data_IF_628617030576
#
_entry.id   IF_628617030576
#
_cell.length_a   1.000
_cell.length_b   1.000
_cell.length_c   1.000
_cell.angle_alpha   90.00
_cell.angle_beta   90.00
_cell.angle_gamma   90.00
#
_symmetry.space_group_name_H-M   'P 1'
#
loop_
_entity.id
_entity.type
_entity.pdbx_description
1 polymer ?
#
# COMPACT_ATOMS: atom_id res chain seq x y z
N UNK A 1 -14.22 -5.33 -1.92
CA UNK A 1 -15.07 -6.07 -1.61
C UNK A 1 -16.02 -6.79 -3.34
N UNK A 2 -15.84 -7.79 -3.17
CA UNK A 2 -16.06 -8.31 -4.33
C UNK A 2 -15.06 -8.88 -5.64
N UNK A 3 -13.64 -8.07 -5.00
CA UNK A 3 -12.54 -8.18 -5.93
C UNK A 3 -11.93 -9.90 -5.31
N UNK A 4 -11.20 -10.42 -6.32
CA UNK A 4 -10.49 -11.51 -5.97
C UNK A 4 -9.03 -10.95 -5.55
N UNK A 5 -8.06 -11.57 -5.35
CA UNK A 5 -6.70 -11.35 -4.60
C UNK A 5 -5.95 -10.51 -5.51
N UNK A 6 -6.24 -11.07 -6.52
CA UNK A 6 -5.56 -10.61 -7.84
C UNK A 6 -6.25 -9.45 -8.52
N UNK A 7 -7.51 -9.02 -8.40
CA UNK A 7 -7.61 -8.06 -9.06
C UNK A 7 -7.44 -6.63 -7.87
N UNK A 8 -7.44 -7.21 -6.65
CA UNK A 8 -7.13 -6.40 -5.37
C UNK A 8 -5.88 -5.82 -5.49
N UNK A 9 -4.58 -6.27 -6.26
CA UNK A 9 -3.13 -6.14 -6.30
C UNK A 9 -2.98 -5.77 -7.41
N UNK A 10 -3.93 -5.67 -8.38
CA UNK A 10 -4.10 -4.76 -9.60
C UNK A 10 -4.45 -3.25 -9.42
N UNK A 11 -5.52 -2.99 -8.17
CA UNK A 11 -5.72 -1.87 -7.82
C UNK A 11 -4.89 -1.15 -6.68
N UNK A 12 -3.95 -2.27 -6.47
CA UNK A 12 -3.18 -1.65 -5.07
C UNK A 12 -1.69 -0.96 -6.14
N UNK A 13 -1.81 -1.57 -7.20
CA UNK A 13 -0.56 -1.18 -8.20
C UNK A 13 -0.63 0.57 -8.65
N UNK A 14 -2.09 0.24 -9.30
CA UNK A 14 -2.48 1.36 -9.69
C UNK A 14 -2.62 2.85 -8.90
N UNK A 15 -3.04 2.26 -7.66
CA UNK A 15 -3.07 3.40 -6.67
C UNK A 15 -1.77 3.63 -6.21
N UNK A 16 -1.21 2.88 -6.56
CA UNK A 16 0.44 3.54 -5.63
C UNK A 16 1.26 4.25 -6.76
N UNK A 17 1.11 4.10 -7.75
CA UNK A 17 1.68 4.54 -8.68
C UNK A 17 1.13 6.05 -9.15
N UNK A 18 -0.62 6.15 -9.07
CA UNK A 18 -1.13 7.62 -9.45
C UNK A 18 -0.72 8.25 -8.09
N UNK A 19 -0.73 7.48 -6.99
CA UNK A 19 -0.37 8.70 -5.66
C UNK A 19 1.39 9.29 -6.32
N UNK A 20 1.93 8.09 -6.58
CA UNK A 20 3.58 8.46 -6.70
C UNK A 20 3.62 9.87 -7.61
N UNK A 21 2.82 9.72 -8.78
CA UNK A 21 2.46 10.36 -9.84
C UNK A 21 2.00 11.98 -9.43
N UNK A 22 0.86 11.76 -8.46
CA UNK A 22 0.60 12.85 -7.78
C UNK A 22 1.49 13.42 -6.42
N UNK A 23 2.44 12.80 -6.30
CA UNK A 23 3.52 13.24 -5.22
C UNK A 23 2.66 13.40 -3.86
N UNK A 24 2.14 12.49 -4.19
CA UNK A 24 1.40 12.23 -2.51
C UNK A 24 1.94 10.94 -1.87
N UNK A 25 2.65 11.50 -0.35
CA UNK A 25 3.50 10.94 0.08
C UNK A 25 3.37 9.96 1.06
N UNK A 26 2.36 10.16 1.81
CA UNK A 26 1.92 9.48 2.70
C UNK A 26 0.82 8.89 2.10
N UNK A 27 0.17 7.71 2.41
CA UNK A 27 -1.48 6.73 2.22
C UNK A 27 -1.26 5.59 3.33
N UNK A 28 -3.03 5.63 3.61
CA UNK A 28 -2.90 4.54 4.52
C UNK A 28 -4.10 3.66 3.40
N UNK A 29 -4.01 2.16 3.78
CA UNK A 29 -3.62 1.71 2.99
C UNK A 29 -4.46 0.61 4.53
N UNK A 30 -5.87 0.39 3.89
CA UNK A 30 -6.97 -0.03 4.98
C UNK A 30 -7.08 -1.69 4.42
N UNK A 31 -6.52 -2.63 4.77
CA UNK A 31 -6.46 -4.36 5.06
C UNK A 31 -7.93 -4.71 5.57
N UNK A 32 -8.16 -4.55 6.68
CA UNK A 32 -9.57 -5.28 7.51
C UNK A 32 -8.66 -5.66 8.34
N UNK A 33 -9.27 -6.41 8.98
CA UNK A 33 -8.61 -7.26 10.64
C UNK A 33 -8.91 -8.80 10.29
N UNK A 34 -9.33 -9.18 9.14
CA UNK A 34 -9.77 -10.32 8.57
C UNK A 34 -11.09 -10.95 8.90
N UNK A 35 -11.89 -10.38 8.92
CA UNK A 35 -13.34 -11.14 8.89
C UNK A 35 -13.62 -11.32 7.42
N UNK A 36 -13.12 -9.89 6.68
CA UNK A 36 -14.00 -10.76 4.74
C UNK A 36 -12.68 -11.66 4.64
N UNK A 37 -12.60 -12.09 3.67
CA UNK A 37 -11.37 -12.55 3.22
C UNK A 37 -10.65 -13.97 3.97
N UNK A 38 -11.03 -13.83 5.49
CA UNK A 38 -10.05 -14.53 6.16
C UNK A 38 -8.31 -13.84 6.25
N UNK A 39 -8.49 -12.99 6.72
CA UNK A 39 -7.42 -12.07 6.77
C UNK A 39 -5.90 -12.02 5.16
N UNK A 40 -6.69 -12.09 4.14
CA UNK A 40 -6.02 -12.59 3.15
C UNK A 40 -5.71 -11.11 2.71
N UNK A 41 -6.09 -10.18 2.32
CA UNK A 41 -5.14 -9.04 2.38
C UNK A 41 -3.99 -8.33 3.60
N UNK A 42 -4.91 -8.68 4.48
CA UNK A 42 -3.76 -8.41 5.43
C UNK A 42 -1.96 -9.01 5.59
N UNK A 43 -2.76 -10.29 5.00
CA UNK A 43 -1.33 -11.18 5.00
C UNK A 43 -0.61 -10.78 3.38
N UNK A 44 -1.10 -10.64 2.35
CA UNK A 44 -0.70 -10.32 1.42
C UNK A 44 0.03 -8.85 1.23
N UNK A 45 -0.87 -8.15 1.00
CA UNK A 45 -1.07 -6.63 0.81
C UNK A 45 0.70 -6.30 1.29
N UNK A 46 1.44 -6.67 2.68
CA UNK A 46 3.11 -6.44 2.69
C UNK A 46 3.46 -7.53 1.81
N UNK A 47 3.63 -8.37 1.26
CA UNK A 47 4.14 -9.15 0.34
C UNK A 47 4.03 -8.37 -1.20
N UNK A 48 3.01 -7.89 -1.56
CA UNK A 48 2.53 -7.41 -2.74
C UNK A 48 3.52 -5.83 -3.03
N UNK A 49 4.15 -5.05 -1.70
CA UNK A 49 4.47 -3.78 -1.53
C UNK A 49 5.93 -3.99 -1.70
N UNK A 50 6.38 -5.04 -1.26
CA UNK A 50 7.60 -5.47 -1.04
C UNK A 50 8.16 -5.98 -2.16
N UNK A 51 7.17 -6.12 -3.25
CA UNK A 51 7.90 -6.46 -4.98
C UNK A 51 8.39 -5.51 -5.48
N UNK A 52 9.10 -5.58 -6.27
CA UNK A 52 10.15 -4.89 -6.74
C UNK A 52 9.55 -3.78 -7.34
N UNK A 53 8.74 -4.18 -8.53
CA UNK A 53 7.85 -2.83 -9.15
C UNK A 53 7.49 -1.57 -7.98
N UNK A 54 7.10 -2.84 -7.47
CA UNK A 54 6.47 -0.84 -6.22
C UNK A 54 7.74 -0.47 -4.63
N UNK A 55 8.31 -1.54 -4.62
CA UNK A 55 9.33 -1.54 -3.47
C UNK A 55 9.77 -0.26 -3.87
N UNK A 56 10.16 0.08 -5.39
CA UNK A 56 11.05 1.32 -5.62
C UNK A 56 10.48 2.54 -5.60
N UNK A 57 9.06 2.77 -5.51
CA UNK A 57 8.20 4.03 -5.13
C UNK A 57 7.83 4.19 -3.51
N UNK A 58 8.73 3.11 -2.67
CA UNK A 58 8.54 3.23 -1.34
C UNK A 58 9.38 3.69 -0.28
N UNK A 59 9.17 4.74 0.50
CA UNK A 59 10.32 4.67 1.93
C UNK A 59 10.33 3.72 2.96
N UNK A 60 9.31 3.59 3.22
CA UNK A 60 8.59 2.79 4.48
C UNK A 60 7.23 2.54 4.35
N UNK A 61 6.91 1.51 4.68
CA UNK A 61 5.56 0.36 5.26
C UNK A 61 5.49 0.33 6.72
N UNK A 62 4.70 0.79 7.39
CA UNK A 62 4.45 0.13 8.53
C UNK A 62 3.06 -0.10 9.24
N UNK A 63 3.00 -0.57 10.24
CA UNK A 63 1.58 -0.72 10.85
C UNK A 63 1.13 0.79 11.48
N UNK A 64 0.01 0.90 11.31
CA UNK A 64 -1.02 2.26 11.25
C UNK A 64 -0.98 2.35 12.75
N UNK A 65 -1.01 3.92 13.26
CA UNK A 65 -1.18 3.63 14.48
C UNK A 65 -2.76 3.13 15.17
N UNK A 66 -3.09 3.12 16.38
CA UNK A 66 -4.29 2.15 16.81
C UNK A 66 -5.58 3.00 16.05
N UNK A 67 -5.33 5.14 15.90
CA UNK A 67 -6.32 5.30 15.80
C UNK A 67 -6.42 5.92 14.33
N UNK A 68 -5.72 4.91 13.52
CA UNK A 68 -5.92 4.79 11.99
C UNK A 68 -5.66 3.60 11.79
N UNK A 69 -6.45 2.76 12.53
CA UNK A 69 -6.82 1.25 12.24
C UNK A 69 -5.79 0.44 12.75
N UNK A 70 -4.62 1.12 13.14
CA UNK A 70 -4.10 -0.35 14.07
C UNK A 70 -3.44 -1.61 13.15
N UNK A 71 -3.84 -2.83 13.51
CA UNK A 71 -3.57 -4.09 12.62
C UNK A 71 -4.29 -4.38 11.00
N UNK A 72 -5.76 -3.16 10.99
CA UNK A 72 -6.13 -3.26 9.96
C UNK A 72 -5.49 -2.66 8.86
N UNK A 73 -4.23 -1.38 9.25
CA UNK A 73 -3.79 -0.69 7.97
C UNK A 73 -2.88 -0.79 8.30
N UNK A 74 -1.60 0.00 7.18
CA UNK A 74 -0.73 0.17 6.68
C UNK A 74 -0.76 1.51 6.68
N UNK A 75 0.88 2.22 7.22
CA UNK A 75 0.98 3.32 6.82
C UNK A 75 2.32 3.24 5.61
N UNK A 76 1.67 4.15 4.68
CA UNK A 76 2.89 3.82 3.36
C UNK A 76 3.35 5.15 3.23
N UNK A 77 4.76 5.32 2.97
CA UNK A 77 5.26 6.65 3.31
C UNK A 77 6.52 6.46 1.88
N UNK A 78 5.39 6.64 0.80
CA UNK A 78 6.09 7.36 -0.39
C UNK A 78 7.30 8.36 -1.24
N UNK A 79 8.53 7.46 -1.86
CA UNK A 79 9.49 8.28 -2.10
C UNK A 79 8.72 9.91 -3.12
N UNK A 80 10.12 10.73 -3.11
CA UNK A 80 9.46 12.46 -3.78
C UNK A 80 9.58 11.96 -5.11
N UNK A 81 8.75 12.28 -5.99
CA UNK A 81 8.69 11.78 -7.38
C UNK A 81 10.16 13.22 -7.73
N UNK A 82 9.70 14.39 -7.37
CA UNK A 82 10.67 15.37 -8.02
C UNK A 82 11.83 15.03 -7.51
N UNK A 83 12.40 14.45 -6.39
CA UNK A 83 13.90 13.72 -6.27
C UNK A 83 14.04 12.83 -6.90
N UNK A 84 13.22 11.90 -7.59
CA UNK A 84 13.93 10.74 -8.34
C UNK A 84 13.59 11.18 -9.37
N UNK A 85 13.21 12.20 -10.09
CA UNK A 85 13.52 13.05 -11.73
C UNK A 85 14.42 13.56 -12.17
N UNK A 86 15.28 13.86 -11.04
CA UNK A 86 16.85 14.38 -11.05
C UNK A 86 17.99 13.16 -10.63
N UNK A 87 17.55 12.22 -10.75
CA UNK A 87 18.29 10.98 -11.02
C UNK A 87 19.18 10.94 -12.05
#
# INVERSE_FOLDING_TARGET
HGHTLYSAKIVLNNYIINCYEKNIRNILIVTGKGKMNKGKLKEEVPKWLNEIYLNKYLVSVNLAPNHFGGNGALLVRLKNRSKNLYK
#
